data_IF_240653672584
#
_entry.id   IF_240653672584
#
_cell.length_a   1.000
_cell.length_b   1.000
_cell.length_c   1.000
_cell.angle_alpha   90.00
_cell.angle_beta   90.00
_cell.angle_gamma   90.00
#
_symmetry.space_group_name_H-M   'P 1'
#
loop_
_entity.id
_entity.type
_entity.pdbx_description
1 polymer ?
#
# COMPACT_ATOMS: atom_id res chain seq x y z
N UNK A 1 7.71 -26.99 21.16
CA UNK A 1 8.02 -25.55 20.29
C UNK A 1 8.90 -25.79 19.23
N UNK A 2 8.66 -26.25 18.25
CA UNK A 2 9.41 -26.67 17.16
C UNK A 2 10.50 -25.16 16.60
N UNK A 3 11.49 -25.05 16.31
CA UNK A 3 12.02 -24.36 15.52
C UNK A 3 11.77 -23.66 14.30
N UNK A 4 11.45 -22.77 14.07
CA UNK A 4 11.78 -22.99 12.41
C UNK A 4 12.49 -22.89 11.74
N UNK A 5 12.40 -23.47 10.45
CA UNK A 5 14.16 -24.14 9.61
C UNK A 5 14.44 -22.43 9.04
N UNK A 6 15.24 -22.11 9.57
CA UNK A 6 15.99 -20.84 8.89
C UNK A 6 16.50 -21.24 7.71
N UNK A 7 16.17 -20.29 6.44
CA UNK A 7 16.51 -20.59 5.61
C UNK A 7 17.84 -20.66 5.22
N UNK A 8 18.61 -21.25 4.23
CA UNK A 8 20.15 -21.05 4.17
C UNK A 8 20.39 -19.60 3.51
N UNK A 9 20.73 -19.17 3.73
CA UNK A 9 21.88 -18.26 3.05
C UNK A 9 21.56 -16.72 3.03
N UNK A 10 21.43 -15.93 3.30
CA UNK A 10 21.70 -14.70 3.26
C UNK A 10 22.09 -13.91 5.06
N UNK A 11 23.12 -14.13 5.64
CA UNK A 11 23.68 -13.10 6.68
C UNK A 11 23.36 -11.69 6.27
N UNK A 12 22.07 -11.09 6.47
CA UNK A 12 21.99 -9.75 7.16
C UNK A 12 22.90 -9.30 7.52
N UNK A 13 24.09 -8.66 6.73
CA UNK A 13 25.26 -7.84 7.42
C UNK A 13 24.65 -6.59 7.81
N UNK A 14 24.05 -6.07 9.05
CA UNK A 14 23.95 -4.81 9.78
C UNK A 14 24.51 -3.86 8.48
N UNK A 15 23.46 -2.73 8.09
CA UNK A 15 23.83 -2.09 7.51
C UNK A 15 24.45 -1.17 8.02
N UNK A 16 26.17 -0.50 7.93
CA UNK A 16 25.95 0.79 8.43
C UNK A 16 24.85 1.98 8.47
N UNK A 17 24.17 2.19 9.77
CA UNK A 17 23.19 3.42 9.80
C UNK A 17 23.71 4.41 9.57
N UNK A 18 25.30 4.58 9.79
CA UNK A 18 25.65 6.24 9.74
C UNK A 18 25.75 6.84 8.42
N UNK A 19 25.40 6.21 7.43
CA UNK A 19 25.73 6.93 5.89
C UNK A 19 24.37 6.93 5.09
N UNK A 20 22.92 6.25 5.32
CA UNK A 20 22.03 6.40 4.90
C UNK A 20 21.48 7.56 4.44
N UNK A 21 20.79 8.05 3.58
CA UNK A 21 19.66 9.36 3.72
C UNK A 21 18.61 8.76 4.13
N UNK A 22 17.98 9.09 5.49
CA UNK A 22 16.42 9.09 5.62
C UNK A 22 15.70 9.23 4.65
N UNK A 23 14.73 8.22 4.41
CA UNK A 23 13.68 8.18 3.15
C UNK A 23 12.74 8.64 4.01
N UNK A 24 12.28 10.10 3.56
CA UNK A 24 11.35 11.00 4.54
C UNK A 24 10.07 11.02 3.23
N UNK A 25 9.30 10.36 3.22
CA UNK A 25 7.62 10.89 2.84
C UNK A 25 7.32 12.05 3.28
N UNK A 26 7.46 13.29 2.70
CA UNK A 26 6.54 14.78 3.65
C UNK A 26 5.38 14.08 4.26
N UNK A 27 5.08 14.44 5.56
CA UNK A 27 3.73 14.25 5.97
C UNK A 27 3.08 15.59 5.81
N UNK A 28 1.72 15.13 5.72
CA UNK A 28 0.65 16.59 5.14
C UNK A 28 0.18 17.87 6.47
N UNK A 29 1.76 18.05 6.46
CA UNK A 29 1.66 19.25 7.89
C UNK A 29 0.96 20.51 7.25
N UNK A 30 0.84 20.67 5.92
CA UNK A 30 0.05 21.82 5.49
C UNK A 30 -1.64 21.62 5.43
N UNK A 31 -2.00 20.44 5.72
CA UNK A 31 -3.30 19.80 6.00
C UNK A 31 -3.84 19.92 6.93
N UNK A 32 -3.02 19.92 8.21
CA UNK A 32 -3.46 19.42 9.62
C UNK A 32 -4.47 20.60 10.19
N UNK A 33 -4.33 21.73 9.31
CA UNK A 33 -5.81 22.84 9.91
C UNK A 33 -6.87 22.74 8.50
N UNK A 34 -6.82 22.32 7.60
CA UNK A 34 -7.69 21.77 6.60
C UNK A 34 -8.83 21.20 7.25
N UNK A 35 -9.86 21.21 6.22
CA UNK A 35 -11.22 20.51 6.07
C UNK A 35 -10.72 19.27 6.38
N UNK A 36 -11.99 18.35 6.59
CA UNK A 36 -11.40 16.97 6.62
C UNK A 36 -11.13 16.22 5.42
N UNK A 37 -11.95 16.67 4.61
CA UNK A 37 -11.74 15.96 3.11
C UNK A 37 -9.99 16.08 2.69
N UNK A 38 -9.85 17.30 2.73
CA UNK A 38 -8.48 17.95 2.89
C UNK A 38 -7.35 16.97 3.64
N UNK A 39 -7.76 17.14 4.31
CA UNK A 39 -6.81 16.30 5.51
C UNK A 39 -6.26 14.76 5.48
N UNK A 40 -7.95 14.29 4.96
CA UNK A 40 -7.71 12.67 4.92
C UNK A 40 -7.22 12.58 3.50
N UNK A 41 -7.44 13.24 2.82
CA UNK A 41 -6.43 13.40 1.50
C UNK A 41 -4.96 13.27 1.45
N UNK A 42 -4.72 14.23 2.00
CA UNK A 42 -3.62 14.49 2.68
C UNK A 42 -2.48 13.29 3.04
N UNK A 43 -3.42 12.66 3.95
CA UNK A 43 -2.85 11.57 4.87
C UNK A 43 -2.63 9.93 3.84
N UNK A 44 -3.92 9.79 3.15
CA UNK A 44 -4.02 8.68 2.06
C UNK A 44 -2.68 8.86 0.80
N UNK A 45 -2.23 10.76 0.32
CA UNK A 45 -1.83 10.66 -0.71
C UNK A 45 0.08 10.29 0.11
N UNK A 46 0.19 10.64 1.96
CA UNK A 46 1.46 10.51 2.32
C UNK A 46 1.65 8.73 2.14
N UNK A 47 0.32 8.17 2.42
CA UNK A 47 0.86 6.77 2.97
C UNK A 47 1.20 5.97 1.37
N UNK A 48 0.32 6.09 0.00
CA UNK A 48 0.59 6.11 -0.93
C UNK A 48 2.06 6.22 -1.45
N UNK A 49 2.14 7.43 -1.22
CA UNK A 49 3.52 7.44 -1.28
C UNK A 49 5.01 6.78 -0.47
N UNK A 50 4.56 6.75 0.51
CA UNK A 50 5.68 5.77 2.13
C UNK A 50 5.64 4.17 0.90
N UNK A 51 4.18 3.62 0.66
CA UNK A 51 4.15 2.29 0.12
C UNK A 51 4.93 2.19 -0.96
N UNK A 52 5.21 3.40 -2.06
CA UNK A 52 5.49 3.27 -3.29
C UNK A 52 7.34 3.37 -2.82
N UNK A 53 7.43 4.46 -2.12
CA UNK A 53 8.84 4.46 -1.81
C UNK A 53 9.51 3.12 -0.97
N UNK A 54 9.18 2.41 -0.19
CA UNK A 54 9.69 1.33 0.37
C UNK A 54 9.68 0.00 -0.67
N UNK A 55 9.69 0.54 -2.28
CA UNK A 55 9.90 -0.57 -3.40
C UNK A 55 11.43 -0.02 -4.26
N UNK A 56 11.95 1.49 -3.27
CA UNK A 56 12.51 2.27 -4.50
C UNK A 56 14.12 0.88 -4.00
N UNK A 57 14.96 0.83 -5.34
CA UNK A 57 16.06 0.22 -5.09
C UNK A 57 16.01 -1.43 -5.50
N UNK A 58 14.33 -1.98 -5.32
CA UNK A 58 14.55 -3.39 -5.48
C UNK A 58 14.87 -4.12 -6.56
N UNK A 59 16.02 -4.62 -6.66
CA UNK A 59 15.60 -5.90 -7.64
C UNK A 59 14.43 -6.84 -7.86
N UNK A 60 14.17 -7.68 -9.06
CA UNK A 60 13.64 -8.83 -9.17
C UNK A 60 13.26 -9.76 -7.87
N UNK A 61 14.47 -9.91 -7.42
CA UNK A 61 14.20 -11.12 -6.16
C UNK A 61 13.96 -10.73 -4.69
N UNK A 62 14.55 -9.44 -4.65
CA UNK A 62 14.33 -8.40 -3.10
C UNK A 62 12.73 -8.01 -3.42
N UNK A 63 12.13 -7.50 -4.89
CA UNK A 63 10.70 -7.34 -4.36
C UNK A 63 10.01 -8.70 -4.54
N UNK A 64 10.38 -10.12 -4.90
CA UNK A 64 9.91 -11.19 -4.31
C UNK A 64 10.15 -11.87 -2.70
N UNK A 65 10.98 -11.45 -1.82
CA UNK A 65 11.56 -12.30 -0.94
C UNK A 65 10.41 -11.78 -0.38
N UNK A 66 10.60 -12.99 0.90
CA UNK A 66 9.46 -12.98 1.77
C UNK A 66 10.08 -13.27 2.97
N UNK A 67 9.82 -12.64 4.44
CA UNK A 67 10.53 -12.40 5.52
C UNK A 67 10.32 -14.27 6.62
N UNK A 68 9.34 -14.96 6.11
CA UNK A 68 8.36 -16.07 6.25
C UNK A 68 8.16 -16.86 5.38
N UNK A 69 7.97 -18.13 5.30
CA UNK A 69 7.18 -18.84 4.35
C UNK A 69 5.58 -18.41 3.94
N UNK A 70 5.17 -18.18 4.90
CA UNK A 70 3.47 -17.40 4.81
C UNK A 70 3.48 -16.12 4.65
N UNK A 71 4.41 -15.28 4.39
CA UNK A 71 4.82 -13.45 4.82
C UNK A 71 4.33 -13.32 3.22
N UNK A 72 3.78 -11.95 2.95
CA UNK A 72 4.03 -11.39 2.17
C UNK A 72 5.11 -10.63 1.84
N UNK A 73 5.49 -10.51 0.47
CA UNK A 73 6.63 -9.72 0.08
C UNK A 73 5.83 -8.38 -0.39
N UNK A 74 7.29 -7.51 -0.18
CA UNK A 74 6.66 -6.17 -0.93
C UNK A 74 6.16 -5.71 -2.10
N UNK A 75 6.51 -6.39 -2.93
CA UNK A 75 5.63 -6.49 -4.58
C UNK A 75 4.58 -7.10 -4.44
N UNK A 76 4.10 -8.20 -3.08
CA UNK A 76 2.67 -8.42 -3.16
C UNK A 76 1.77 -7.39 -2.30
N UNK A 77 2.47 -7.18 -1.37
CA UNK A 77 1.87 -6.03 -0.38
C UNK A 77 1.44 -4.52 -1.23
N UNK A 78 2.21 -4.04 -2.14
CA UNK A 78 1.82 -3.03 -2.50
C UNK A 78 0.73 -3.29 -4.27
N UNK A 79 0.75 -4.65 -4.40
CA UNK A 79 -0.36 -4.92 -5.78
C UNK A 79 -1.51 -4.96 -4.52
N UNK A 80 -1.41 -5.78 -3.81
CA UNK A 80 -3.06 -5.97 -2.81
C UNK A 80 -3.35 -4.88 -2.29
N UNK A 81 -2.38 -3.01 -2.22
CA UNK A 81 -2.90 -2.20 -1.59
C UNK A 81 -3.65 -1.43 -3.25
N UNK A 82 -3.26 -1.68 -4.33
CA UNK A 82 -3.72 -1.22 -5.32
C UNK A 82 -5.27 -2.01 -5.49
N UNK A 83 -5.22 -3.25 -5.65
CA UNK A 83 -6.52 -3.74 -5.52
C UNK A 83 -7.62 -3.55 -4.40
N UNK A 84 -7.16 -2.75 -2.97
CA UNK A 84 -8.38 -2.63 -2.32
C UNK A 84 -8.75 -1.25 -2.70
N UNK A 85 -7.82 -0.39 -3.32
CA UNK A 85 -8.01 1.15 -3.54
C UNK A 85 -9.52 0.87 -4.91
N UNK A 86 -8.95 -0.10 -5.74
CA UNK A 86 -9.87 -0.43 -6.64
C UNK A 86 -11.44 -0.99 -6.42
N UNK A 87 -10.83 -1.78 -5.12
CA UNK A 87 -12.37 -2.84 -4.44
C UNK A 87 -13.10 -1.32 -3.68
N UNK A 88 -12.64 -0.42 -2.73
CA UNK A 88 -13.50 0.17 -2.11
C UNK A 88 -13.65 1.48 -2.68
N UNK A 89 -13.02 2.12 -3.53
CA UNK A 89 -13.38 3.64 -3.69
C UNK A 89 -14.07 3.27 -5.19
N UNK A 90 -13.79 2.07 -6.12
CA UNK A 90 -14.37 2.05 -7.29
C UNK A 90 -15.36 1.21 -7.63
N UNK A 91 -15.16 -0.10 -7.33
CA UNK A 91 -16.55 -0.70 -6.94
C UNK A 91 -17.48 -0.43 -5.83
N UNK A 92 -16.99 -0.28 -5.00
CA UNK A 92 -17.95 -0.35 -4.06
C UNK A 92 -18.53 0.98 -3.77
N UNK A 93 -17.76 2.41 -3.70
CA UNK A 93 -18.83 3.36 -3.40
C UNK A 93 -19.29 4.08 -4.49
N UNK A 94 -18.34 3.47 -6.05
CA UNK A 94 -18.50 4.63 -7.13
C UNK A 94 -19.72 3.41 -7.80
N UNK A 95 -20.03 2.11 -7.30
CA UNK A 95 -20.22 1.25 -8.26
C UNK A 95 -19.70 1.18 -9.60
N UNK A 96 -18.62 1.37 -9.74
CA UNK A 96 -17.64 0.81 -11.35
C UNK A 96 -18.10 -0.25 -11.70
N UNK A 97 -18.57 -0.98 -12.73
CA UNK A 97 -18.75 -2.35 -12.97
C UNK A 97 -17.16 -2.79 -13.71
N UNK A 98 -16.54 -4.08 -12.96
CA UNK A 98 -14.87 -3.77 -12.87
C UNK A 98 -14.75 -5.00 -12.80
N UNK A 99 -13.61 -6.08 -13.64
CA UNK A 99 -13.22 -7.51 -13.27
C UNK A 99 -12.17 -7.16 -12.01
N UNK A 100 -12.44 -8.14 -11.35
CA UNK A 100 -12.04 -7.99 -9.88
C UNK A 100 -11.46 -9.34 -9.60
N UNK A 101 -10.34 -9.18 -9.52
CA UNK A 101 -9.69 -11.01 -8.92
C UNK A 101 -10.09 -10.77 -7.56
N UNK A 102 -10.11 -12.45 -7.66
CA UNK A 102 -10.54 -13.51 -6.35
C UNK A 102 -10.02 -12.88 -5.30
N UNK A 103 -10.78 -12.82 -3.83
CA UNK A 103 -9.37 -12.30 -2.82
C UNK A 103 -8.44 -12.77 -2.59
N UNK A 104 -8.05 -13.91 -2.61
CA UNK A 104 -7.11 -14.79 -3.27
C UNK A 104 -5.72 -14.20 -3.93
N UNK A 105 -5.86 -14.10 -5.20
CA UNK A 105 -5.38 -13.32 -6.38
C UNK A 105 -5.08 -11.68 -6.18
N UNK A 106 -5.83 -10.80 -4.60
CA UNK A 106 -5.38 -9.94 -4.37
C UNK A 106 -4.00 -9.89 -3.52
N UNK A 107 -3.36 -11.26 -3.27
CA UNK A 107 -2.06 -11.18 -2.70
C UNK A 107 -1.19 -12.41 -3.53
N UNK A 108 -1.35 -11.86 -4.78
CA UNK A 108 -0.40 -11.84 -5.95
C UNK A 108 0.75 -11.83 -6.67
N UNK A 109 1.51 -11.37 -6.63
CA UNK A 109 2.60 -10.34 -7.86
C UNK A 109 2.73 -11.65 -8.66
N UNK A 110 1.90 -10.56 -9.89
CA UNK A 110 2.06 -11.49 -11.42
C UNK A 110 3.53 -11.98 -11.47
N UNK A 111 3.96 -12.93 -12.54
CA UNK A 111 4.95 -13.09 -12.63
C UNK A 111 5.84 -12.27 -13.81
N UNK A 112 6.61 -12.26 -13.79
CA UNK A 112 7.53 -11.39 -14.71
C UNK A 112 7.61 -9.99 -14.25
N UNK A 113 6.50 -9.01 -13.64
CA UNK A 113 6.30 -8.05 -13.22
C UNK A 113 8.24 -7.67 -12.40
N UNK A 114 8.26 -6.24 -13.06
CA UNK A 114 9.15 -5.42 -12.00
C UNK A 114 8.86 -4.72 -10.95
N UNK A 115 9.81 -4.05 -10.66
CA UNK A 115 9.45 -3.01 -9.32
C UNK A 115 8.56 -1.70 -10.18
N UNK A 116 9.20 -1.49 -11.45
CA UNK A 116 8.60 -0.08 -12.33
C UNK A 116 6.89 -0.49 -12.69
N UNK A 117 6.93 -1.89 -12.66
CA UNK A 117 5.57 -2.75 -13.33
C UNK A 117 4.65 -2.24 -11.86
N UNK A 118 4.71 -2.75 -10.50
CA UNK A 118 4.46 -2.55 -9.75
C UNK A 118 3.65 -1.24 -9.23
N UNK A 119 5.16 -0.13 -9.77
CA UNK A 119 4.30 1.14 -8.97
C UNK A 119 3.89 1.58 -9.98
N UNK A 120 3.50 1.36 -11.34
CA UNK A 120 3.13 1.82 -12.40
C UNK A 120 1.75 1.54 -12.24
N UNK A 121 0.94 0.02 -11.90
CA UNK A 121 0.12 -0.58 -11.65
C UNK A 121 -0.58 0.05 -10.33
N UNK A 122 0.33 -0.03 -9.27
CA UNK A 122 -0.12 0.63 -8.20
C UNK A 122 -1.16 2.47 -8.29
N UNK A 123 0.61 3.52 -9.27
CA UNK A 123 -0.39 4.62 -9.27
C UNK A 123 -1.40 4.76 -9.78
N UNK A 124 -1.85 3.91 -11.01
CA UNK A 124 -2.72 4.08 -12.06
C UNK A 124 -4.26 3.87 -11.24
N UNK A 125 -4.23 2.85 -10.23
CA UNK A 125 -5.05 2.55 -9.44
C UNK A 125 -5.33 3.86 -8.54
N UNK A 126 -4.18 4.38 -7.55
CA UNK A 126 -4.86 5.34 -6.74
C UNK A 126 -5.70 6.70 -8.00
N UNK A 127 -4.59 6.22 -8.70
CA UNK A 127 -5.01 8.19 -9.66
C UNK A 127 -6.87 7.55 -10.61
N UNK A 128 -7.01 6.37 -10.50
CA UNK A 128 -8.84 6.03 -11.14
C UNK A 128 -9.25 6.06 -9.64
N UNK A 129 -8.73 6.19 -8.20
CA UNK A 129 -9.23 6.56 -7.13
C UNK A 129 -9.37 7.53 -7.01
N UNK A 130 -8.19 8.45 -6.84
CA UNK A 130 -8.51 10.00 -6.86
C UNK A 130 -10.36 10.66 -8.06
N UNK A 131 -9.73 9.90 -8.89
CA UNK A 131 -11.10 10.76 -9.39
C UNK A 131 -12.21 10.37 -8.94
N UNK A 132 -12.57 9.66 -8.38
CA UNK A 132 -13.82 9.26 -7.52
C UNK A 132 -13.83 10.40 -6.46
N UNK A 133 -12.77 10.56 -5.60
CA UNK A 133 -12.36 11.53 -4.68
C UNK A 133 -12.92 12.93 -4.94
N UNK A 134 -12.51 12.78 -6.33
CA UNK A 134 -12.72 14.28 -6.71
C UNK A 134 -14.14 14.41 -6.78
N UNK A 135 -14.89 13.86 -7.26
CA UNK A 135 -16.13 13.83 -8.18
C UNK A 135 -17.47 14.01 -7.27
N UNK A 136 -16.68 13.71 -5.65
CA UNK A 136 -17.18 13.33 -4.06
C UNK A 136 -17.60 14.99 -3.78
N UNK A 137 -18.42 15.30 -2.99
CA UNK A 137 -19.27 16.53 -2.50
C UNK A 137 -18.95 16.07 -0.83
N UNK A 138 -19.05 15.37 -0.31
CA UNK A 138 -18.88 15.17 1.19
C UNK A 138 -18.73 13.55 1.83
N UNK A 139 -18.02 13.59 2.94
CA UNK A 139 -17.71 12.28 3.07
C UNK A 139 -18.88 11.66 3.56
N UNK A 140 -20.19 12.23 3.45
CA UNK A 140 -21.60 11.87 4.11
C UNK A 140 -21.98 11.01 2.87
N UNK A 141 -21.58 10.79 1.62
CA UNK A 141 -22.38 9.92 0.31
C UNK A 141 -22.28 8.75 0.78
N UNK A 142 -23.27 8.32 0.62
CA UNK A 142 -23.31 6.87 0.21
C UNK A 142 -23.03 5.93 -0.72
N UNK A 143 -22.48 4.94 -0.75
CA UNK A 143 -22.08 3.97 -2.04
C UNK A 143 -23.51 3.86 -2.69
N UNK A 144 -22.96 3.51 -3.94
CA UNK A 144 -23.57 3.21 -5.21
C UNK A 144 -23.85 1.55 -5.30
N UNK A 145 -23.13 0.82 -4.46
CA UNK A 145 -22.96 -0.51 -4.29
C UNK A 145 -24.07 -1.02 -2.85
N UNK A 146 -25.40 -1.57 -3.81
CA UNK A 146 -26.19 -2.31 -2.39
C UNK A 146 -26.04 -3.05 -2.09
N UNK A 147 -25.17 -3.94 -2.33
CA UNK A 147 -24.53 -4.65 -1.78
C UNK A 147 -23.56 -4.65 -0.25
N UNK A 148 -23.21 -3.61 -0.23
CA UNK A 148 -22.34 -3.16 0.50
C UNK A 148 -22.57 -1.47 1.11
N UNK A 149 -23.80 -1.19 1.78
CA UNK A 149 -23.83 0.53 2.02
C UNK A 149 -22.97 0.33 3.17
N UNK A 150 -22.31 2.18 2.53
CA UNK A 150 -21.47 2.63 3.23
C UNK A 150 -21.23 4.36 3.19
N UNK A 151 -20.94 4.54 4.06
CA UNK A 151 -19.99 6.15 3.20
C UNK A 151 -19.08 6.28 2.96
N UNK A 152 -18.32 7.57 1.95
CA UNK A 152 -17.45 7.70 1.40
C UNK A 152 -16.31 8.26 2.75
N UNK A 153 -16.85 8.73 4.08
CA UNK A 153 -15.81 8.61 5.42
C UNK A 153 -15.38 7.59 5.83
N UNK A 154 -16.36 6.35 5.79
CA UNK A 154 -15.90 5.09 5.94
C UNK A 154 -15.25 4.43 5.35
N UNK A 155 -15.25 4.67 3.98
CA UNK A 155 -14.31 3.89 3.02
C UNK A 155 -12.85 4.42 3.15
N UNK A 156 -12.78 6.04 3.00
CA UNK A 156 -11.48 6.72 3.19
C UNK A 156 -10.56 6.28 4.34
N UNK A 157 -11.48 6.14 5.96
CA UNK A 157 -10.94 5.75 6.96
C UNK A 157 -10.02 4.20 7.19
N UNK A 158 -10.88 3.85 6.13
CA UNK A 158 -10.68 1.85 6.08
C UNK A 158 -9.53 2.31 5.27
N UNK A 159 -9.49 2.96 4.47
CA UNK A 159 -8.09 2.74 3.27
C UNK A 159 -6.70 3.38 4.04
N UNK A 160 -7.40 4.55 4.41
CA UNK A 160 -5.93 5.15 5.52
C UNK A 160 -5.31 4.47 6.22
N UNK A 161 -6.30 3.48 7.28
CA UNK A 161 -5.79 2.24 8.69
C UNK A 161 -5.14 1.24 7.52
N UNK A 162 -6.06 1.07 6.41
CA UNK A 162 -5.01 -0.44 5.76
C UNK A 162 -3.86 -0.29 4.90
N UNK A 163 -3.46 0.89 4.47
CA UNK A 163 -2.23 1.10 3.88
C UNK A 163 -2.00 1.66 4.98
N UNK A 164 -1.82 2.23 6.61
CA UNK A 164 -0.99 2.48 7.43
C UNK A 164 -0.40 0.90 8.03
N UNK A 165 -1.28 0.36 8.13
CA UNK A 165 -1.13 -1.58 8.70
C UNK A 165 0.09 -2.19 7.60
N UNK A 166 -0.02 -2.31 6.56
CA UNK A 166 0.54 -2.86 5.50
C UNK A 166 1.96 -1.64 5.33
N UNK A 167 1.94 -0.51 5.40
CA UNK A 167 3.15 0.20 5.46
C UNK A 167 4.39 0.00 6.54
N UNK A 168 3.64 -0.63 8.13
CA UNK A 168 4.03 -0.65 8.72
C UNK A 168 4.65 -2.55 8.76
N UNK A 169 3.76 -3.12 8.44
CA UNK A 169 4.67 -4.67 7.57
C UNK A 169 5.77 -4.23 6.75
N UNK A 170 5.35 -3.47 5.44
CA UNK A 170 6.74 -3.22 4.59
C UNK A 170 8.14 -2.62 5.52
N UNK A 171 7.87 -1.47 6.35
CA UNK A 171 8.96 -1.47 7.01
C UNK A 171 9.70 -2.30 7.68
N UNK A 172 9.05 -3.07 8.63
CA UNK A 172 9.98 -4.34 9.03
C UNK A 172 10.56 -5.39 7.79
N UNK A 173 9.33 -5.34 6.80
CA UNK A 173 10.39 -6.61 5.61
C UNK A 173 11.44 -5.92 4.96
N UNK A 174 11.44 -4.21 4.61
CA UNK A 174 12.68 -3.52 4.25
C UNK A 174 13.09 -3.88 5.44
N UNK A 175 13.43 -4.20 6.37
CA UNK A 175 14.32 -3.59 7.52
C UNK A 175 15.70 -4.88 7.73
N UNK A 176 14.22 -6.07 7.28
CA UNK A 176 14.84 -7.57 8.02
C UNK A 176 15.57 -7.66 6.08
N UNK A 177 15.15 -6.73 5.27
CA UNK A 177 15.67 -7.33 3.61
C UNK A 177 17.36 -7.08 3.80
N UNK A 178 16.67 -5.24 3.84
CA UNK A 178 18.40 -4.80 3.09
C UNK A 178 18.93 -3.98 4.45
N UNK A 179 18.05 -3.84 5.93
CA UNK A 179 17.94 -2.45 6.91
C UNK A 179 18.10 -1.62 6.75
N UNK A 180 17.13 -1.17 5.93
CA UNK A 180 16.41 0.08 5.93
C UNK A 180 15.27 -0.07 6.20
N UNK A 181 15.10 1.79 6.90
CA UNK A 181 14.03 1.51 7.95
C UNK A 181 13.38 2.94 7.17
N UNK A 182 12.26 3.22 7.31
CA UNK A 182 11.13 3.74 6.64
C UNK A 182 10.47 4.49 8.34
N UNK A 183 10.16 5.79 7.52
CA UNK A 183 9.14 6.81 8.55
C UNK A 183 8.47 7.35 8.02
#
# INVERSE_FOLDING_TARGET
MTAFPRQPGRVIVPADHSARPELRVPRPEESARADEMTMARGWLTHLRESAIFKLEDLDHDQLRWRPAPDANSLGVIVVHLGYSERLWLRAIFAGEEMDMPWRSHMFELPDGWSTEDVVAFYRAETAAADRVLDAARSFDEESSALFRPTTLRWVVDHLIEEIARHAGHMDITRELLDGRTGR
#
